data_IF_232222377835
#
_entry.id   IF_232222377835
#
_cell.length_a   1.000
_cell.length_b   1.000
_cell.length_c   1.000
_cell.angle_alpha   90.00
_cell.angle_beta   90.00
_cell.angle_gamma   90.00
#
_symmetry.space_group_name_H-M   'P 1'
#
loop_
_entity.id
_entity.type
_entity.pdbx_description
1 polymer ?
#
# COMPACT_ATOMS: atom_id res chain seq x y z
N UNK A 1 -2.54 9.13 -28.47
CA UNK A 1 -3.11 8.37 -26.94
C UNK A 1 -3.56 7.22 -27.37
N UNK A 2 -2.78 6.27 -26.24
CA UNK A 2 -2.77 4.54 -26.13
C UNK A 2 -4.23 4.57 -25.44
N UNK A 3 -5.01 3.28 -25.94
CA UNK A 3 -5.73 2.26 -24.75
C UNK A 3 -5.15 0.94 -25.06
N UNK A 4 -4.87 0.86 -23.44
CA UNK A 4 -4.33 0.12 -22.53
C UNK A 4 -5.29 -1.07 -22.15
N UNK A 5 -5.57 -2.31 -22.62
CA UNK A 5 -6.54 -3.17 -21.89
C UNK A 5 -5.63 -3.93 -20.87
N UNK A 6 -6.36 -4.25 -20.10
CA UNK A 6 -5.40 -5.10 -18.37
C UNK A 6 -6.45 -5.89 -17.85
N UNK A 7 -6.16 -7.28 -18.46
CA UNK A 7 -6.93 -8.31 -17.66
C UNK A 7 -6.25 -8.90 -16.63
N UNK A 8 -7.21 -8.85 -15.56
CA UNK A 8 -6.44 -9.31 -14.17
C UNK A 8 -7.43 -10.94 -13.46
N UNK A 9 -7.12 -12.19 -14.34
CA UNK A 9 -7.10 -13.03 -13.02
C UNK A 9 -7.14 -13.15 -11.87
N UNK A 10 -8.08 -13.70 -10.63
CA UNK A 10 -7.77 -13.91 -9.67
C UNK A 10 -8.26 -15.19 -9.18
N UNK A 11 -7.65 -15.93 -8.43
CA UNK A 11 -8.31 -17.47 -8.23
C UNK A 11 -7.76 -17.29 -6.70
N UNK A 12 -8.91 -17.70 -6.04
CA UNK A 12 -9.71 -17.72 -4.89
C UNK A 12 -9.58 -19.12 -4.08
N UNK A 13 -7.86 -19.13 -3.40
CA UNK A 13 -7.65 -20.63 -2.80
C UNK A 13 -8.22 -21.28 -2.26
N UNK A 14 -9.21 -20.83 -1.26
CA UNK A 14 -9.84 -21.64 -0.80
C UNK A 14 -11.09 -22.45 -1.01
N UNK A 15 -11.62 -21.63 -2.35
CA UNK A 15 -12.83 -22.34 -3.06
C UNK A 15 -12.62 -22.71 -4.37
N UNK A 16 -11.23 -22.09 -4.78
CA UNK A 16 -11.05 -22.56 -6.85
C UNK A 16 -11.82 -21.80 -7.56
N UNK A 17 -12.82 -20.43 -7.50
CA UNK A 17 -13.50 -20.06 -7.95
C UNK A 17 -12.41 -18.58 -8.45
N UNK A 18 -12.34 -18.47 -9.57
CA UNK A 18 -11.96 -17.83 -10.50
C UNK A 18 -12.31 -16.25 -11.07
N UNK A 19 -12.02 -14.94 -11.03
CA UNK A 19 -12.87 -14.15 -11.13
C UNK A 19 -11.79 -13.50 -12.11
N UNK A 20 -12.36 -13.05 -13.60
CA UNK A 20 -11.48 -12.60 -14.55
C UNK A 20 -12.12 -10.85 -14.47
N UNK A 21 -11.23 -9.84 -14.03
CA UNK A 21 -11.52 -8.44 -14.24
C UNK A 21 -10.87 -7.86 -15.66
N UNK A 22 -11.57 -7.00 -16.18
CA UNK A 22 -10.88 -6.34 -17.16
C UNK A 22 -10.96 -4.77 -16.81
N UNK A 23 -10.04 -4.42 -17.26
CA UNK A 23 -9.87 -2.49 -16.97
C UNK A 23 -9.15 -2.17 -18.04
N UNK A 24 -9.91 -0.49 -18.12
CA UNK A 24 -8.80 0.15 -19.42
C UNK A 24 -8.52 0.88 -18.95
N UNK A 25 -7.14 1.66 -19.62
CA UNK A 25 -6.50 2.43 -18.93
C UNK A 25 -6.04 3.66 -20.46
N UNK A 26 -6.10 4.78 -20.26
CA UNK A 26 -5.76 5.53 -21.53
C UNK A 26 -4.35 6.66 -20.97
N UNK A 27 -3.16 6.15 -22.07
CA UNK A 27 -1.84 6.97 -21.70
C UNK A 27 -1.73 7.87 -23.20
N UNK A 28 -1.18 8.77 -22.60
CA UNK A 28 0.08 9.50 -23.89
C UNK A 28 0.73 8.96 -24.18
N UNK A 29 1.44 7.66 -23.55
CA UNK A 29 2.40 6.94 -24.43
C UNK A 29 2.18 6.12 -25.43
N UNK A 30 3.63 5.77 -26.39
CA UNK A 30 3.26 4.92 -27.46
C UNK A 30 2.93 3.57 -27.22
N UNK A 31 2.11 2.82 -28.22
CA UNK A 31 2.18 1.60 -27.77
C UNK A 31 2.81 0.39 -27.82
N UNK A 32 4.13 0.79 -28.24
CA UNK A 32 5.29 0.42 -28.13
C UNK A 32 6.50 0.60 -27.15
N UNK A 33 5.99 1.14 -26.18
CA UNK A 33 6.39 1.66 -25.00
C UNK A 33 6.57 0.00 -24.29
N UNK A 34 7.77 -0.36 -23.91
CA UNK A 34 7.84 -1.94 -23.63
C UNK A 34 7.14 -1.77 -21.83
N UNK A 35 7.22 -0.83 -20.87
CA UNK A 35 7.11 -0.46 -19.84
C UNK A 35 5.45 -0.16 -19.41
N UNK A 36 4.55 -0.11 -20.62
CA UNK A 36 3.04 0.09 -19.82
C UNK A 36 2.47 -0.44 -19.11
N UNK A 37 2.84 -1.84 -19.05
CA UNK A 37 2.43 -2.58 -18.06
C UNK A 37 3.07 -2.65 -16.91
N UNK A 38 4.17 -2.11 -16.67
CA UNK A 38 5.22 -1.52 -15.36
C UNK A 38 3.75 -0.37 -15.01
N UNK A 39 3.95 0.21 -15.42
CA UNK A 39 3.28 1.65 -15.16
C UNK A 39 1.48 1.58 -14.34
N UNK A 40 1.24 0.60 -15.16
CA UNK A 40 0.02 -0.29 -14.45
C UNK A 40 -0.04 -0.33 -13.10
N UNK A 41 0.70 -1.30 -13.14
CA UNK A 41 1.44 -2.04 -11.93
C UNK A 41 1.70 -0.97 -10.51
N UNK A 42 3.11 0.03 -11.14
CA UNK A 42 2.77 1.19 -10.16
C UNK A 42 1.99 1.88 -9.85
N UNK A 43 0.82 2.17 -10.91
CA UNK A 43 -0.48 3.14 -10.39
C UNK A 43 -1.28 2.36 -8.87
N UNK A 44 -0.90 0.83 -9.83
CA UNK A 44 -2.16 0.25 -8.33
C UNK A 44 -1.19 -0.14 -7.24
N UNK A 45 -0.11 0.29 -7.17
CA UNK A 45 0.41 0.35 -6.08
C UNK A 45 0.55 1.80 -5.31
N UNK A 46 0.28 3.02 -6.04
CA UNK A 46 -0.20 4.06 -5.19
C UNK A 46 -1.57 4.07 -4.52
N UNK A 47 -2.11 3.93 -5.62
CA UNK A 47 -3.70 3.36 -5.24
C UNK A 47 -3.89 2.59 -3.64
N UNK A 48 -3.18 0.88 -3.72
CA UNK A 48 -2.95 0.35 -2.79
C UNK A 48 -2.51 0.82 -1.22
N UNK A 49 -1.42 1.86 -1.52
CA UNK A 49 -0.81 2.63 -0.44
C UNK A 49 -1.62 3.57 0.50
N UNK A 50 -2.50 4.58 -1.18
CA UNK A 50 -3.98 5.44 0.01
C UNK A 50 -4.54 4.26 0.49
N UNK A 51 -5.25 3.54 -0.36
CA UNK A 51 -6.05 2.64 0.71
C UNK A 51 -5.57 1.77 2.11
N UNK A 52 -4.82 1.77 2.30
CA UNK A 52 -4.14 0.94 3.23
C UNK A 52 -3.38 2.60 4.77
N UNK A 53 -3.34 3.99 4.35
CA UNK A 53 -2.69 5.15 4.97
C UNK A 53 -4.73 5.01 5.32
N UNK A 54 -5.75 5.35 4.34
CA UNK A 54 -7.39 5.46 4.60
C UNK A 54 -7.42 4.61 5.94
N UNK A 55 -7.56 2.95 5.98
CA UNK A 55 -8.08 1.93 6.65
C UNK A 55 -7.25 1.88 8.05
N UNK A 56 -6.11 1.97 7.73
CA UNK A 56 -5.01 2.36 9.10
C UNK A 56 -4.79 3.33 10.11
N UNK A 57 -4.61 4.79 9.00
CA UNK A 57 -4.33 6.00 9.63
C UNK A 57 -5.60 6.53 9.59
N UNK A 58 -6.59 6.32 9.27
CA UNK A 58 -7.78 7.22 9.45
C UNK A 58 -7.73 8.36 8.52
N UNK A 59 -6.95 8.51 7.73
CA UNK A 59 -6.41 10.04 6.79
C UNK A 59 -7.79 10.61 6.51
N UNK A 60 -8.79 10.00 6.04
CA UNK A 60 -10.14 11.19 5.60
C UNK A 60 -10.97 11.31 6.87
N UNK A 61 -10.73 10.92 7.95
CA UNK A 61 -11.32 10.81 9.17
C UNK A 61 -11.09 11.98 9.76
N UNK A 62 -10.10 12.39 10.03
CA UNK A 62 -9.25 14.12 10.52
C UNK A 62 -9.56 14.81 10.21
N UNK A 63 -10.90 15.57 11.00
CA UNK A 63 -11.02 17.17 10.14
C UNK A 63 -9.23 17.52 10.85
N UNK A 64 -8.42 18.62 10.30
CA UNK A 64 -7.82 19.46 9.96
C UNK A 64 -8.13 20.80 10.17
N UNK A 65 -7.76 21.50 11.13
CA UNK A 65 -8.39 23.03 11.05
C UNK A 65 -7.22 24.11 10.72
N UNK A 66 -6.12 23.29 10.01
CA UNK A 66 -5.39 24.39 9.21
C UNK A 66 -4.76 22.98 7.17
N UNK A 67 -4.52 24.12 6.51
CA UNK A 67 -3.88 23.49 5.84
C UNK A 67 -2.59 22.79 5.66
N UNK A 68 -2.26 23.77 6.48
CA UNK A 68 -0.44 23.40 6.62
C UNK A 68 -0.64 21.82 7.54
N UNK A 69 -1.56 21.87 8.71
CA UNK A 69 -0.89 21.04 9.56
C UNK A 69 -1.96 19.97 9.12
N UNK A 70 -2.72 20.16 7.71
CA UNK A 70 -2.72 19.04 6.90
C UNK A 70 -2.04 18.27 6.61
N UNK A 71 -0.84 19.27 5.45
CA UNK A 71 -0.01 18.40 4.82
C UNK A 71 0.99 18.20 5.57
N UNK A 72 1.71 18.32 7.12
CA UNK A 72 2.64 18.20 7.71
C UNK A 72 2.26 16.67 8.60
N UNK A 73 0.41 16.37 8.79
CA UNK A 73 0.36 15.27 9.04
C UNK A 73 0.55 14.33 7.98
N UNK A 74 -0.37 14.43 7.03
CA UNK A 74 -0.01 14.00 5.60
C UNK A 74 1.52 13.23 5.90
N UNK A 75 2.44 13.97 5.21
CA UNK A 75 3.81 13.73 5.26
C UNK A 75 3.93 12.49 6.36
N UNK A 76 3.43 12.75 8.04
CA UNK A 76 4.19 11.80 8.97
C UNK A 76 3.35 10.73 8.56
N UNK A 77 2.23 10.54 8.21
CA UNK A 77 1.49 9.53 8.00
C UNK A 77 2.40 8.40 6.68
N UNK A 78 2.17 9.14 5.55
CA UNK A 78 3.17 8.29 4.82
C UNK A 78 4.97 7.97 4.69
N UNK A 79 4.79 8.75 5.88
CA UNK A 79 6.63 8.02 6.04
C UNK A 79 6.59 6.94 7.06
N UNK A 80 5.55 7.24 8.06
CA UNK A 80 5.08 5.77 9.41
C UNK A 80 4.45 4.66 8.19
N UNK A 81 3.75 4.97 7.44
CA UNK A 81 3.05 3.84 6.58
C UNK A 81 4.10 2.92 5.81
N UNK A 82 5.06 3.85 4.83
CA UNK A 82 6.43 3.42 3.99
C UNK A 82 7.42 2.30 5.16
N UNK A 83 7.88 2.89 6.18
CA UNK A 83 8.66 2.50 7.00
C UNK A 83 8.25 1.10 7.65
N UNK A 84 6.47 1.31 7.82
CA UNK A 84 5.76 -0.11 8.32
C UNK A 84 5.88 -1.26 6.98
N UNK A 85 5.58 -0.74 6.14
CA UNK A 85 5.94 -1.73 4.66
C UNK A 85 7.11 -1.93 4.29
N UNK A 86 8.19 -1.74 4.18
CA UNK A 86 9.45 -1.63 4.43
C UNK A 86 9.74 -2.90 5.51
N UNK A 87 9.67 -2.58 6.61
CA UNK A 87 10.13 -3.33 7.86
C UNK A 87 9.35 -4.67 7.82
N UNK A 88 7.58 -4.95 7.18
CA UNK A 88 6.57 -5.81 6.77
C UNK A 88 7.64 -6.86 5.89
N UNK A 89 8.06 -5.70 4.70
CA UNK A 89 9.07 -7.07 3.33
C UNK A 89 10.28 -7.34 4.03
N UNK A 90 11.12 -6.67 4.97
CA UNK A 90 12.05 -7.34 5.22
C UNK A 90 11.84 -8.62 6.52
N UNK A 91 10.72 -9.00 6.59
CA UNK A 91 10.03 -10.14 7.14
C UNK A 91 10.59 -11.55 6.83
N UNK A 92 11.65 -12.08 7.54
CA UNK A 92 11.86 -13.40 7.03
C UNK A 92 10.78 -14.33 7.12
N UNK A 93 9.90 -14.25 8.55
CA UNK A 93 9.34 -15.54 8.87
C UNK A 93 8.19 -15.26 8.30
N UNK A 94 7.43 -16.39 7.57
CA UNK A 94 6.24 -16.41 6.95
C UNK A 94 5.12 -16.22 7.39
N UNK A 95 4.86 -16.26 9.30
CA UNK A 95 3.55 -15.72 9.88
C UNK A 95 3.53 -14.47 10.12
N UNK A 96 4.79 -13.27 9.79
CA UNK A 96 4.88 -12.23 9.95
C UNK A 96 4.27 -11.52 9.15
N UNK A 97 4.85 -12.08 7.74
CA UNK A 97 4.32 -11.77 6.20
C UNK A 97 3.06 -12.03 6.01
N UNK A 98 1.99 -12.73 7.17
CA UNK A 98 0.59 -12.74 6.51
C UNK A 98 -0.12 -11.69 7.68
N UNK A 99 0.58 -11.08 8.53
CA UNK A 99 0.19 -10.01 9.60
C UNK A 99 -0.38 -8.71 8.53
N UNK A 100 -1.50 -8.05 8.64
CA UNK A 100 -1.90 -7.09 8.42
C UNK A 100 -1.13 -6.22 8.89
N UNK A 101 -1.35 -4.80 8.18
CA UNK A 101 -0.63 -3.34 8.23
C UNK A 101 -1.26 -2.90 9.90
N UNK A 102 -2.60 -3.15 10.11
CA UNK A 102 -2.91 -2.64 11.43
C UNK A 102 -2.25 -3.56 12.29
N UNK A 103 -2.51 -4.79 12.32
CA UNK A 103 -1.87 -5.64 13.48
C UNK A 103 -0.55 -5.29 13.54
N UNK A 104 0.47 -5.18 12.55
CA UNK A 104 1.86 -4.50 12.80
C UNK A 104 2.16 -3.60 13.76
N UNK A 105 1.49 -2.40 13.46
CA UNK A 105 1.32 -1.22 13.85
C UNK A 105 0.58 -1.14 15.41
N UNK A 106 -1.03 -2.26 16.09
CA UNK A 106 -0.64 -2.42 17.03
C UNK A 106 0.48 -3.03 17.77
N UNK A 107 0.49 -4.02 17.16
CA UNK A 107 1.53 -4.69 18.02
C UNK A 107 3.15 -4.37 18.26
N UNK A 108 3.58 -3.14 17.61
CA UNK A 108 4.42 -2.07 17.72
C UNK A 108 4.26 -1.25 19.16
N UNK A 109 2.94 -0.48 18.22
CA UNK A 109 2.22 0.54 19.69
C UNK A 109 2.03 0.00 21.39
N UNK A 110 2.10 -1.04 21.26
CA UNK A 110 1.17 -1.64 22.62
C UNK A 110 2.68 -2.14 24.06
N UNK A 111 3.80 -1.44 23.33
CA UNK A 111 5.43 -2.15 23.96
C UNK A 111 5.98 -0.74 23.88
N UNK A 112 6.41 -0.28 24.80
CA UNK A 112 7.92 0.80 24.31
C UNK A 112 9.17 -0.26 23.85
N UNK A 113 9.98 -1.28 24.65
CA UNK A 113 10.90 -1.98 24.73
C UNK A 113 10.42 -2.74 22.95
N UNK A 114 9.31 -3.08 21.53
CA UNK A 114 8.67 -3.32 20.81
C UNK A 114 9.34 -2.26 19.83
N UNK A 115 8.87 -0.98 20.31
CA UNK A 115 9.36 0.02 19.40
C UNK A 115 10.91 0.72 19.40
N UNK A 116 10.90 0.71 20.53
CA UNK A 116 12.55 0.74 20.55
C UNK A 116 13.27 -0.41 19.29
N UNK A 117 13.19 -1.88 19.85
CA UNK A 117 13.52 -2.43 19.06
C UNK A 117 13.03 -2.66 17.33
N UNK A 118 11.74 -2.04 16.85
CA UNK A 118 11.20 -1.47 15.51
C UNK A 118 12.68 -0.33 15.20
N UNK A 119 12.46 0.44 16.05
CA UNK A 119 13.57 1.83 15.51
C UNK A 119 14.89 2.18 15.34
N UNK A 120 15.28 0.30 16.10
CA UNK A 120 16.94 -0.08 15.97
C UNK A 120 17.39 -0.59 15.19
N UNK A 121 16.25 -1.03 14.58
CA UNK A 121 16.56 -2.42 13.25
C UNK A 121 17.55 -1.19 11.88
N UNK A 122 18.80 -1.59 11.88
CA UNK A 122 19.67 -1.04 10.62
C UNK A 122 19.33 -2.09 9.51
#
# INVERSE_FOLDING_TARGET
MTIIEYEAATIRKSTGARTAEIRLYVSSLSTDTPVLGAYVRDHWSIESMHWGMDVNLLQDRIKRKSAKAARNLDTIQRIVYSVFSIWKGLRKKRSDKRKGMAELMRYVSMSFTRLLRFLSQK
#
